data_IF_466577582006
#
_entry.id   IF_466577582006
#
_cell.length_a   1.000
_cell.length_b   1.000
_cell.length_c   1.000
_cell.angle_alpha   90.00
_cell.angle_beta   90.00
_cell.angle_gamma   90.00
#
_symmetry.space_group_name_H-M   'P 1'
#
loop_
_entity.id
_entity.type
_entity.pdbx_description
1 polymer ?
#
# COMPACT_ATOMS: atom_id res chain seq x y z
N UNK A 1 29.11 83.42 23.23
CA UNK A 1 28.25 82.55 23.73
C UNK A 1 27.45 81.47 22.47
N UNK A 2 28.25 80.25 22.42
CA UNK A 2 27.81 78.87 21.81
C UNK A 2 26.35 78.33 22.24
N UNK A 3 25.53 78.03 21.64
CA UNK A 3 24.04 77.18 21.97
C UNK A 3 24.75 76.15 21.16
N UNK A 4 24.92 75.12 21.79
CA UNK A 4 24.74 73.39 21.15
C UNK A 4 23.31 73.26 20.97
N UNK A 5 23.39 72.97 19.85
CA UNK A 5 21.87 71.81 19.45
C UNK A 5 22.06 70.48 19.42
N UNK A 6 21.50 70.34 20.22
CA UNK A 6 21.40 68.06 20.17
C UNK A 6 20.00 67.68 19.40
N UNK A 7 20.90 67.11 18.51
CA UNK A 7 19.82 66.06 17.68
C UNK A 7 19.74 64.90 18.25
N UNK A 8 18.43 64.93 18.72
CA UNK A 8 18.05 63.10 18.93
C UNK A 8 17.59 62.23 17.43
N UNK A 9 18.68 61.27 17.31
CA UNK A 9 17.83 60.41 16.30
C UNK A 9 17.37 59.44 17.18
N UNK A 10 16.03 59.49 16.68
CA UNK A 10 14.84 58.70 17.23
C UNK A 10 15.17 56.96 15.99
N UNK A 11 15.99 56.17 16.73
CA UNK A 11 16.24 54.84 15.66
C UNK A 11 14.57 54.26 16.15
N UNK A 12 13.93 53.59 14.85
CA UNK A 12 12.61 53.09 14.45
C UNK A 12 13.22 51.79 14.01
N UNK A 13 13.34 51.05 15.41
CA UNK A 13 13.47 49.73 15.10
C UNK A 13 11.60 49.17 14.30
N UNK A 14 11.93 48.70 12.94
CA UNK A 14 11.33 48.04 12.42
C UNK A 14 11.40 46.01 12.83
N UNK A 15 10.24 45.84 13.36
CA UNK A 15 10.28 44.42 13.80
C UNK A 15 9.36 44.04 12.63
N UNK A 16 10.25 43.06 11.97
CA UNK A 16 9.69 42.14 10.68
C UNK A 16 9.38 40.32 11.90
N UNK A 17 7.90 40.88 11.57
CA UNK A 17 7.38 39.76 11.70
C UNK A 17 7.36 39.06 10.60
N UNK A 18 8.58 38.01 10.81
CA UNK A 18 8.50 36.28 10.26
C UNK A 18 6.90 35.64 10.51
N UNK A 19 6.00 35.96 9.54
CA UNK A 19 4.76 34.82 9.78
C UNK A 19 5.65 33.56 9.41
N UNK A 20 5.46 32.83 10.18
CA UNK A 20 6.28 31.50 9.43
C UNK A 20 5.12 30.79 8.98
N UNK A 21 5.08 30.90 7.32
CA UNK A 21 4.12 30.25 7.10
C UNK A 21 4.30 28.69 7.41
N UNK A 22 3.86 27.85 8.72
CA UNK A 22 4.18 26.45 8.47
C UNK A 22 3.47 25.87 7.57
N UNK A 23 3.79 25.24 6.74
CA UNK A 23 3.76 24.07 5.86
C UNK A 23 3.26 23.15 6.56
N UNK A 24 2.37 22.95 6.82
CA UNK A 24 1.57 21.47 7.80
C UNK A 24 2.31 20.32 6.79
N UNK A 25 3.37 19.91 6.26
CA UNK A 25 3.51 18.44 5.85
C UNK A 25 2.69 18.00 6.44
N UNK A 26 1.33 17.60 5.42
CA UNK A 26 0.42 16.67 5.69
C UNK A 26 1.61 15.54 5.76
N UNK A 27 1.05 14.07 6.23
CA UNK A 27 1.89 13.10 6.11
C UNK A 27 2.03 12.54 4.58
N UNK A 28 2.93 12.41 4.23
CA UNK A 28 2.53 12.48 2.63
C UNK A 28 2.48 10.89 1.97
N UNK A 29 1.69 11.17 1.67
CA UNK A 29 0.95 10.24 1.19
C UNK A 29 2.14 9.92 -0.12
N UNK A 30 3.02 9.48 0.16
CA UNK A 30 4.59 8.97 -0.65
C UNK A 30 4.53 7.93 -1.62
N UNK A 31 4.09 7.94 -2.54
CA UNK A 31 3.28 7.29 -3.59
C UNK A 31 3.89 6.42 -4.31
N UNK A 32 4.51 4.99 -3.15
CA UNK A 32 3.83 3.98 -3.73
C UNK A 32 2.84 3.71 -5.06
N UNK A 33 2.58 4.14 -5.85
CA UNK A 33 1.34 3.98 -6.66
C UNK A 33 1.05 2.54 -7.32
N UNK A 34 -0.47 2.47 -6.50
CA UNK A 34 -1.02 1.13 -7.53
C UNK A 34 -1.65 1.53 -8.91
N UNK A 35 -1.57 0.51 -9.49
CA UNK A 35 -1.96 0.73 -11.04
C UNK A 35 -3.65 -0.11 -10.55
N UNK A 36 -4.16 0.23 -9.40
CA UNK A 36 -5.54 -0.77 -9.26
C UNK A 36 -6.73 0.49 -10.26
N UNK A 37 -7.19 -0.72 -11.00
CA UNK A 37 -8.41 -0.45 -11.39
C UNK A 37 -9.52 -0.02 -10.75
N UNK A 38 -10.41 0.79 -11.04
CA UNK A 38 -11.83 0.44 -9.62
C UNK A 38 -12.33 -0.26 -10.44
N UNK A 39 -12.00 -1.55 -10.33
CA UNK A 39 -12.79 -2.87 -10.94
C UNK A 39 -13.50 -3.63 -9.42
N UNK A 40 -14.64 -3.62 -9.48
CA UNK A 40 -15.26 -4.45 -8.91
C UNK A 40 -15.28 -6.30 -8.98
N UNK A 41 -14.68 -7.34 -7.92
CA UNK A 41 -14.17 -8.42 -8.05
C UNK A 41 -15.18 -9.25 -7.48
N UNK A 42 -15.41 -10.38 -7.82
CA UNK A 42 -16.58 -11.13 -6.95
C UNK A 42 -15.70 -12.77 -6.44
N UNK A 43 -15.42 -13.32 -5.87
CA UNK A 43 -15.01 -14.64 -5.95
C UNK A 43 -15.34 -15.35 -4.65
N UNK A 44 -15.20 -16.45 -5.35
CA UNK A 44 -15.43 -17.76 -4.29
C UNK A 44 -15.05 -18.23 -3.08
N UNK A 45 -15.02 -18.10 -2.10
CA UNK A 45 -14.20 -18.60 -1.16
C UNK A 45 -14.01 -20.11 -1.09
N UNK A 46 -12.59 -20.13 -1.19
CA UNK A 46 -11.78 -21.71 -1.37
C UNK A 46 -12.13 -22.46 -0.02
N UNK A 47 -12.67 -24.03 -0.39
CA UNK A 47 -12.31 -24.49 1.18
C UNK A 47 -11.27 -24.58 1.97
N UNK A 48 -11.24 -24.47 2.92
CA UNK A 48 -9.58 -25.10 3.69
C UNK A 48 -9.19 -26.54 2.88
N UNK A 49 -9.55 -26.97 2.57
CA UNK A 49 -9.15 -28.19 2.15
C UNK A 49 -9.13 -28.25 0.91
N UNK A 50 -9.02 -27.55 -0.11
CA UNK A 50 -8.49 -26.68 -1.16
C UNK A 50 -7.69 -25.50 -1.56
N UNK A 51 -7.28 -25.00 -0.42
CA UNK A 51 -6.10 -23.84 0.09
C UNK A 51 -6.58 -23.15 0.68
N UNK A 52 -6.09 -21.79 0.19
CA UNK A 52 -6.36 -20.19 0.42
C UNK A 52 -6.86 -19.55 -0.58
N UNK A 53 -7.73 -18.67 -0.64
CA UNK A 53 -7.64 -17.47 -1.56
C UNK A 53 -6.80 -16.97 -1.94
N UNK A 54 -5.87 -16.35 -2.72
CA UNK A 54 -4.82 -15.25 -3.32
C UNK A 54 -5.80 -14.06 -4.26
N UNK A 55 -5.44 -12.99 -3.47
CA UNK A 55 -5.62 -11.99 -4.15
C UNK A 55 -4.43 -11.18 -4.40
N UNK A 56 -3.98 -10.64 -5.88
CA UNK A 56 -2.59 -10.08 -5.67
C UNK A 56 -2.87 -8.61 -6.74
N UNK A 57 -2.13 -7.74 -6.55
CA UNK A 57 -2.43 -6.68 -6.74
C UNK A 57 -1.06 -6.26 -7.26
N UNK A 58 -0.88 -5.19 -7.83
CA UNK A 58 0.71 -4.60 -8.26
C UNK A 58 0.62 -3.41 -8.15
N UNK A 59 1.89 -2.94 -7.09
CA UNK A 59 2.79 -1.95 -7.33
C UNK A 59 4.02 -1.70 -7.26
N UNK A 60 4.10 -0.31 -7.73
CA UNK A 60 5.06 0.42 -8.07
C UNK A 60 5.99 1.20 -7.11
N UNK A 61 7.24 1.04 -6.84
CA UNK A 61 8.39 2.15 -5.88
C UNK A 61 8.42 3.32 -6.57
N UNK A 62 7.48 4.19 -7.00
CA UNK A 62 7.74 5.20 -7.87
C UNK A 62 9.00 6.64 -7.06
N UNK A 63 9.55 6.14 -5.69
CA UNK A 63 9.83 6.78 -5.35
C UNK A 63 11.83 6.85 -5.78
N UNK A 64 12.94 7.49 -4.84
CA UNK A 64 14.05 7.37 -5.24
C UNK A 64 14.75 6.93 -4.21
N UNK A 65 14.20 6.19 -3.59
CA UNK A 65 14.94 5.28 -2.49
C UNK A 65 13.92 4.37 -2.61
N UNK A 66 14.82 3.16 -1.62
CA UNK A 66 14.45 1.74 -1.44
C UNK A 66 13.43 2.13 -0.42
N UNK A 67 12.06 1.13 0.02
CA UNK A 67 11.07 1.49 0.93
C UNK A 67 11.20 -0.04 1.36
N UNK A 68 11.00 -0.05 2.79
CA UNK A 68 11.01 -1.98 3.37
C UNK A 68 9.58 -1.76 3.20
N UNK A 69 8.89 -2.95 3.22
CA UNK A 69 7.28 -3.19 3.67
C UNK A 69 6.78 -3.73 4.91
N UNK A 70 6.54 -3.44 5.87
CA UNK A 70 6.12 -3.23 7.46
C UNK A 70 4.91 -3.86 7.60
N UNK A 71 3.61 -3.63 6.76
CA UNK A 71 2.12 -4.02 6.94
C UNK A 71 1.93 -4.21 5.58
N UNK A 72 1.08 -5.44 5.54
CA UNK A 72 -0.35 -6.00 4.25
C UNK A 72 -1.62 -5.83 4.94
N UNK A 73 -2.36 -5.08 4.65
CA UNK A 73 -3.80 -5.33 5.03
C UNK A 73 -5.33 -4.97 4.23
N UNK A 74 -6.29 -5.49 4.42
CA UNK A 74 -7.74 -4.92 3.68
C UNK A 74 -7.65 -3.57 3.62
N UNK A 75 -7.78 -2.70 3.20
CA UNK A 75 -8.91 -1.91 3.64
C UNK A 75 -10.48 -2.02 3.71
N UNK A 76 -11.19 -1.26 4.53
CA UNK A 76 -12.48 -0.88 5.42
C UNK A 76 -12.89 -2.60 5.14
N UNK A 77 -12.24 -3.59 5.18
CA UNK A 77 -12.78 -5.21 5.31
C UNK A 77 -13.68 -5.50 6.43
N UNK A 78 -15.00 -5.76 5.81
CA UNK A 78 -15.97 -6.58 6.54
C UNK A 78 -15.93 -8.29 6.08
N UNK A 79 -15.76 -8.82 7.73
CA UNK A 79 -15.82 -10.08 7.60
C UNK A 79 -15.24 -11.04 6.50
N UNK A 80 -13.66 -10.10 6.23
CA UNK A 80 -12.54 -11.14 5.30
C UNK A 80 -11.41 -10.28 6.30
N UNK A 81 -10.48 -11.37 6.16
CA UNK A 81 -9.20 -11.43 7.00
C UNK A 81 -8.09 -11.75 6.23
N UNK A 82 -6.76 -10.92 6.62
CA UNK A 82 -5.82 -11.38 5.36
C UNK A 82 -4.64 -12.74 6.56
N UNK A 83 -4.74 -14.11 6.06
CA UNK A 83 -4.32 -14.69 6.88
C UNK A 83 -2.53 -14.42 6.48
N UNK A 84 -1.90 -14.45 5.02
CA UNK A 84 -0.61 -14.41 5.05
C UNK A 84 -0.40 -13.02 3.65
N UNK A 85 0.37 -12.66 4.02
CA UNK A 85 0.85 -11.53 2.38
C UNK A 85 2.64 -11.82 1.91
N UNK A 86 2.25 -11.99 0.75
CA UNK A 86 3.46 -12.26 -0.04
C UNK A 86 4.14 -10.94 -1.01
N UNK A 87 4.99 -10.80 -1.73
CA UNK A 87 5.72 -10.74 -2.47
C UNK A 87 5.90 -11.05 -3.60
N UNK A 88 5.99 -11.13 -4.52
CA UNK A 88 6.02 -11.84 -5.81
C UNK A 88 7.06 -10.36 -7.33
N UNK A 89 8.31 -10.88 -7.01
CA UNK A 89 9.15 -10.12 -7.57
C UNK A 89 8.38 -10.03 -9.46
N UNK A 90 8.21 -9.14 -9.79
CA UNK A 90 8.44 -8.76 -11.44
C UNK A 90 9.25 -9.01 -11.95
N UNK A 91 9.06 -10.43 -13.15
CA UNK A 91 9.85 -10.67 -13.90
C UNK A 91 9.78 -10.14 -15.59
N UNK A 92 10.43 -8.94 -16.28
CA UNK A 92 9.88 -8.97 -17.54
C UNK A 92 9.26 -9.74 -18.22
N UNK A 93 8.20 -9.95 -18.64
CA UNK A 93 7.51 -11.19 -19.47
C UNK A 93 6.16 -11.72 -19.50
N UNK A 94 5.25 -12.48 -20.18
CA UNK A 94 4.15 -13.13 -19.61
C UNK A 94 4.20 -14.08 -18.80
N UNK A 95 2.94 -14.26 -17.70
CA UNK A 95 2.92 -14.93 -16.26
C UNK A 95 3.73 -14.50 -15.31
N UNK A 96 3.95 -13.01 -15.24
CA UNK A 96 4.61 -12.28 -14.22
C UNK A 96 3.41 -11.90 -12.81
N UNK A 97 2.64 -11.87 -12.77
CA UNK A 97 1.78 -11.20 -12.01
C UNK A 97 0.84 -12.51 -11.39
N UNK A 98 -0.05 -12.53 -10.44
CA UNK A 98 -1.28 -13.18 -9.97
C UNK A 98 -2.21 -12.37 -9.55
N UNK A 99 -3.14 -12.28 -10.02
CA UNK A 99 -4.20 -11.73 -9.68
C UNK A 99 -5.66 -12.34 -8.83
N UNK A 100 -6.32 -13.08 -9.25
CA UNK A 100 -7.18 -13.90 -8.10
C UNK A 100 -6.42 -15.49 -8.40
N UNK A 101 -6.29 -16.43 -7.28
CA UNK A 101 -6.03 -17.77 -7.64
C UNK A 101 -6.38 -18.68 -6.14
N UNK A 102 -5.71 -19.37 -5.98
CA UNK A 102 -5.71 -20.58 -4.74
C UNK A 102 -4.23 -21.11 -4.40
N UNK A 103 -4.00 -20.87 -3.12
CA UNK A 103 -2.64 -21.88 -2.90
C UNK A 103 -2.60 -23.74 -3.16
N UNK A 104 -3.67 -24.16 -3.70
CA UNK A 104 -3.53 -25.80 -4.26
C UNK A 104 -3.56 -25.67 -5.96
N UNK A 105 -3.99 -24.50 -6.42
CA UNK A 105 -3.46 -24.15 -7.75
C UNK A 105 -2.45 -25.35 -8.30
N UNK A 106 -3.21 -26.39 -9.68
CA UNK A 106 -2.35 -27.34 -10.08
C UNK A 106 -2.08 -26.84 -11.76
N UNK A 107 -2.54 -24.92 -11.82
CA UNK A 107 -1.82 -24.30 -13.10
C UNK A 107 -0.29 -24.74 -12.56
N UNK A 108 0.67 -24.88 -13.79
CA UNK A 108 2.05 -25.26 -13.00
C UNK A 108 2.59 -23.50 -13.26
N UNK A 109 1.93 -22.85 -13.76
CA UNK A 109 2.07 -21.20 -14.42
C UNK A 109 2.35 -20.17 -13.38
N UNK A 110 0.94 -20.83 -12.54
CA UNK A 110 0.69 -20.19 -10.75
C UNK A 110 1.80 -20.19 -9.97
N UNK A 111 1.87 -22.13 -9.90
CA UNK A 111 2.80 -22.51 -9.10
C UNK A 111 4.61 -21.65 -9.22
N UNK A 112 4.74 -21.84 -10.47
CA UNK A 112 6.06 -21.20 -10.79
C UNK A 112 5.93 -19.12 -10.47
N UNK A 113 4.97 -18.79 -10.21
CA UNK A 113 4.89 -17.53 -9.92
C UNK A 113 4.90 -18.04 -8.02
N UNK A 114 3.86 -18.91 -8.15
CA UNK A 114 4.04 -18.79 -6.44
C UNK A 114 5.45 -19.10 -5.72
N UNK A 115 6.37 -20.22 -6.36
CA UNK A 115 7.61 -20.47 -5.66
C UNK A 115 8.49 -19.39 -5.94
N UNK A 116 8.53 -18.19 -6.41
CA UNK A 116 9.13 -16.89 -5.91
C UNK A 116 8.56 -15.83 -4.82
N UNK A 117 7.42 -16.60 -4.47
CA UNK A 117 7.01 -15.57 -3.15
C UNK A 117 7.95 -15.60 -1.81
N UNK A 118 7.82 -13.88 -1.68
CA UNK A 118 8.52 -14.03 -0.39
C UNK A 118 7.11 -13.43 0.20
N UNK A 119 7.94 -13.46 1.53
CA UNK A 119 7.01 -12.87 3.01
C UNK A 119 6.88 -11.40 2.48
N UNK A 120 6.01 -10.87 2.65
CA UNK A 120 5.85 -9.13 2.46
C UNK A 120 6.37 -8.34 3.78
N UNK A 121 6.34 -8.77 4.86
CA UNK A 121 6.71 -7.93 6.01
C UNK A 121 8.67 -8.25 5.85
N UNK A 122 9.03 -7.15 5.79
CA UNK A 122 10.78 -7.13 5.49
C UNK A 122 11.31 -6.82 4.14
N UNK A 123 10.16 -7.22 3.02
CA UNK A 123 10.83 -7.17 1.91
C UNK A 123 10.83 -5.58 1.47
N UNK A 124 11.94 -5.10 1.09
CA UNK A 124 12.94 -4.01 0.27
C UNK A 124 12.59 -3.88 -1.29
N UNK A 125 11.74 -3.16 -1.63
CA UNK A 125 11.07 -2.94 -3.37
C UNK A 125 11.81 -1.39 -3.54
N UNK A 126 12.85 -1.54 -4.59
CA UNK A 126 13.62 -0.74 -4.78
C UNK A 126 13.36 -0.07 -5.87
N UNK A 127 13.94 1.75 -6.06
CA UNK A 127 13.61 2.67 -6.58
C UNK A 127 13.36 2.26 -8.08
N UNK A 128 11.85 2.68 -8.45
CA UNK A 128 11.49 2.00 -9.64
C UNK A 128 10.64 0.70 -10.26
N UNK A 129 11.09 -0.09 -8.92
CA UNK A 129 10.99 -1.64 -8.80
C UNK A 129 9.17 -2.01 -8.86
N UNK A 130 8.73 -2.71 -9.47
CA UNK A 130 7.45 -3.18 -9.33
C UNK A 130 7.63 -4.30 -8.79
N UNK A 131 6.22 -5.13 -8.11
CA UNK A 131 5.93 -6.01 -7.70
C UNK A 131 4.94 -6.36 -7.58
N UNK A 132 4.10 -7.51 -7.38
CA UNK A 132 2.64 -7.97 -7.11
C UNK A 132 2.87 -8.23 -5.45
N UNK A 133 2.41 -7.89 -4.91
CA UNK A 133 1.39 -7.88 -3.60
C UNK A 133 0.60 -9.12 -3.31
N UNK A 134 0.74 -10.20 -3.09
CA UNK A 134 -0.66 -11.18 -3.02
C UNK A 134 -0.73 -11.57 -1.37
N UNK A 135 -2.05 -10.97 -0.60
CA UNK A 135 -2.49 -11.80 0.38
C UNK A 135 -3.71 -12.58 0.01
N UNK A 136 -3.15 -13.50 0.74
CA UNK A 136 -3.99 -15.11 1.16
C UNK A 136 -5.07 -14.56 2.29
N UNK A 137 -6.21 -14.62 1.82
CA UNK A 137 -7.38 -14.19 2.29
C UNK A 137 -8.30 -15.45 2.78
N UNK A 138 -9.28 -14.64 3.55
CA UNK A 138 -10.65 -15.95 4.00
C UNK A 138 -11.78 -14.95 4.22
N UNK A 139 -12.95 -15.84 4.71
CA UNK A 139 -14.52 -15.10 5.36
C UNK A 139 -14.06 -16.10 6.58
N UNK A 140 -14.19 -14.59 7.39
CA UNK A 140 -14.52 -14.67 9.02
C UNK A 140 -14.96 -16.31 9.06
N UNK A 141 -14.64 -16.37 10.08
CA UNK A 141 -15.46 -18.01 10.71
C UNK A 141 -16.98 -17.48 10.96
N UNK A 142 -17.99 -18.39 10.26
CA UNK A 142 -20.04 -18.23 10.94
C UNK A 142 -20.40 -17.48 9.61
N UNK A 143 -19.48 -16.73 8.74
CA UNK A 143 -20.04 -15.85 7.70
C UNK A 143 -19.97 -16.49 6.23
N UNK A 144 -20.97 -16.16 5.69
CA UNK A 144 -21.17 -16.66 4.38
C UNK A 144 -20.85 -15.43 3.05
N UNK A 145 -20.53 -14.01 3.39
CA UNK A 145 -20.03 -13.53 2.52
C UNK A 145 -18.66 -12.32 3.32
N UNK A 146 -17.63 -11.68 2.98
CA UNK A 146 -16.71 -10.49 3.20
C UNK A 146 -16.54 -9.85 2.20
N UNK A 147 -16.13 -8.71 2.48
CA UNK A 147 -15.79 -7.42 1.84
C UNK A 147 -14.78 -6.65 1.92
N UNK A 148 -14.37 -6.18 0.80
CA UNK A 148 -12.74 -5.28 1.07
C UNK A 148 -12.91 -4.34 0.03
N UNK A 149 -12.41 -2.94 0.08
CA UNK A 149 -12.43 -1.41 -0.25
C UNK A 149 -11.17 -1.86 -1.09
N UNK A 150 -9.90 -2.93 -0.89
CA UNK A 150 -8.83 -3.12 -1.64
C UNK A 150 -7.74 -3.30 -0.71
N UNK A 151 -6.44 -3.03 -1.03
CA UNK A 151 -5.17 -3.88 -0.16
C UNK A 151 -4.79 -2.22 0.53
N UNK A 152 -4.12 -2.33 1.57
CA UNK A 152 -3.03 -1.15 2.32
C UNK A 152 -1.43 -1.77 2.44
N UNK A 153 -0.98 -1.44 1.72
CA UNK A 153 0.79 -1.22 2.03
C UNK A 153 0.96 -0.71 2.56
N UNK A 154 1.62 -0.78 3.97
CA UNK A 154 2.25 0.17 4.39
C UNK A 154 4.07 0.01 4.32
N UNK A 155 4.75 1.10 4.62
CA UNK A 155 6.18 1.38 4.11
C UNK A 155 7.18 2.06 4.75
N UNK A 156 8.03 1.74 5.26
CA UNK A 156 9.00 2.76 5.87
C UNK A 156 10.32 2.98 4.98
N UNK A 157 10.49 4.38 4.38
CA UNK A 157 11.67 5.13 4.08
C UNK A 157 12.25 5.79 5.07
N UNK A 158 13.50 5.46 6.42
CA UNK A 158 13.69 6.28 6.80
C UNK A 158 14.20 7.60 6.86
N UNK A 159 13.28 9.15 7.09
CA UNK A 159 12.55 8.78 8.39
C UNK A 159 10.77 8.57 8.49
N UNK A 160 10.64 8.80 7.69
CA UNK A 160 8.71 8.45 7.35
C UNK A 160 8.43 7.45 6.95
N UNK A 161 6.86 7.13 7.28
CA UNK A 161 6.34 6.10 7.07
C UNK A 161 5.41 6.15 5.93
N UNK A 162 5.21 4.99 5.06
CA UNK A 162 4.56 5.34 3.78
C UNK A 162 3.58 4.83 3.59
N UNK A 163 2.19 4.99 3.16
CA UNK A 163 0.82 4.41 3.09
C UNK A 163 0.79 4.46 1.44
N UNK A 164 0.32 3.52 0.97
CA UNK A 164 -0.48 2.74 -0.33
C UNK A 164 -1.35 2.38 -0.51
N UNK A 165 -2.41 2.87 -1.28
CA UNK A 165 -3.80 2.11 -1.13
C UNK A 165 -3.94 1.16 -2.68
N UNK A 166 -4.65 0.24 -2.56
CA UNK A 166 -4.70 -0.70 -4.51
C UNK A 166 -6.47 -0.91 -4.08
N UNK A 167 -7.06 -0.03 -4.36
CA UNK A 167 -8.33 -0.02 -4.47
C UNK A 167 -9.15 -0.82 -5.47
N UNK A 168 -9.43 -2.34 -4.75
CA UNK A 168 -10.33 -2.60 -5.86
C UNK A 168 -11.49 -3.46 -4.95
N UNK A 169 -12.30 -2.89 -5.18
CA UNK A 169 -13.95 -3.61 -4.08
C UNK A 169 -14.08 -5.05 -4.27
N UNK A 170 -13.65 -5.83 -3.26
CA UNK A 170 -13.37 -7.18 -2.99
C UNK A 170 -15.07 -7.63 -2.66
N UNK A 171 -15.53 -8.81 -3.61
CA UNK A 171 -16.48 -9.80 -2.68
C UNK A 171 -16.13 -11.05 -2.70
N UNK A 172 -15.90 -11.51 -1.56
CA UNK A 172 -15.99 -13.00 -1.48
C UNK A 172 -16.99 -13.60 -0.62
N UNK A 173 -17.28 -14.68 -1.58
CA UNK A 173 -18.83 -15.36 -0.67
C UNK A 173 -18.70 -17.19 -1.17
N UNK A 174 -19.09 -17.66 -0.12
CA UNK A 174 -19.32 -19.35 0.21
C UNK A 174 -20.18 -19.61 -1.11
N UNK A 175 -21.12 -18.93 -1.65
CA UNK A 175 -21.87 -19.58 -2.41
C UNK A 175 -21.74 -19.30 -3.96
N UNK A 176 -22.51 -18.41 -4.72
CA UNK A 176 -21.91 -17.91 -6.06
C UNK A 176 -21.81 -16.22 -6.08
N UNK A 177 -21.44 -15.54 -7.18
CA UNK A 177 -20.92 -14.23 -7.69
C UNK A 177 -22.11 -13.69 -8.09
N UNK A 178 -23.60 -15.02 -8.57
CA UNK A 178 -24.15 -14.68 -9.38
C UNK A 178 -25.14 -15.51 -9.22
#
# INVERSE_FOLDING_TARGET
>A
MHAKRNSATTLLALALLMAGAGCSVSPGYSSVLTDGGTDEMCFVDVPPSEGKTLVGEIITNNGDQPVTVTEVKLLDAQDMVVEDAYIIPMQSGPGSTLGVSSTLTKDPEVQAILDRAEPAEGYVIGPGEQVNVVTAVSIAAGVRQGSASGIEVRSEQWPDTNVSDARIKMTMTKDSCF
#
